data_IF_346650837180
#
_entry.id   IF_346650837180
#
_cell.length_a   1.000
_cell.length_b   1.000
_cell.length_c   1.000
_cell.angle_alpha   90.00
_cell.angle_beta   90.00
_cell.angle_gamma   90.00
#
_symmetry.space_group_name_H-M   'P 1'
#
loop_
_entity.id
_entity.type
_entity.pdbx_description
1 polymer ?
#
# COMPACT_ATOMS: atom_id res chain seq x y z
N UNK A 1 -24.72 35.63 -19.88
CA UNK A 1 -24.02 35.06 -21.14
C UNK A 1 -22.48 35.37 -19.81
N UNK A 2 -21.27 34.62 -20.63
CA UNK A 2 -19.64 34.70 -20.27
C UNK A 2 -19.95 33.66 -18.49
N UNK A 3 -19.64 32.50 -19.16
CA UNK A 3 -18.75 31.92 -18.17
C UNK A 3 -18.05 31.21 -18.29
N UNK A 4 -18.64 30.62 -19.81
CA UNK A 4 -18.30 28.90 -20.43
C UNK A 4 -16.82 29.74 -21.14
N UNK A 5 -16.75 30.84 -21.94
CA UNK A 5 -16.07 31.07 -22.63
C UNK A 5 -14.53 31.77 -21.83
N UNK A 6 -14.76 31.94 -20.51
CA UNK A 6 -14.19 32.57 -19.78
C UNK A 6 -13.15 31.05 -19.21
N UNK A 7 -13.43 29.79 -19.45
CA UNK A 7 -13.27 28.42 -19.01
C UNK A 7 -11.99 27.89 -20.09
N UNK A 8 -12.58 28.19 -21.35
CA UNK A 8 -11.77 27.85 -22.18
C UNK A 8 -10.43 29.30 -22.22
N UNK A 9 -10.46 30.02 -22.33
CA UNK A 9 -9.47 31.21 -22.23
C UNK A 9 -8.37 30.82 -21.26
N UNK A 10 -9.19 30.58 -19.43
CA UNK A 10 -8.45 30.07 -18.46
C UNK A 10 -7.47 28.94 -18.90
N UNK A 11 -8.08 27.92 -19.39
CA UNK A 11 -7.77 26.53 -20.06
C UNK A 11 -6.26 26.98 -20.92
N UNK A 12 -6.09 27.63 -21.88
CA UNK A 12 -5.09 27.44 -22.54
C UNK A 12 -4.40 28.30 -22.06
N UNK A 13 -4.52 29.90 -21.59
CA UNK A 13 -3.39 29.92 -20.50
C UNK A 13 -3.00 29.12 -19.03
N UNK A 14 -3.97 28.31 -18.58
CA UNK A 14 -3.36 26.69 -17.79
C UNK A 14 -2.11 26.12 -18.97
N UNK A 15 -2.47 26.06 -19.82
CA UNK A 15 -1.90 24.83 -20.79
C UNK A 15 -0.39 25.52 -21.40
N UNK A 16 -0.57 26.51 -21.34
CA UNK A 16 0.77 27.58 -22.08
C UNK A 16 1.93 27.27 -20.53
N UNK A 17 1.49 27.69 -19.63
CA UNK A 17 2.50 27.27 -18.05
C UNK A 17 3.14 25.82 -17.75
N UNK A 18 1.98 24.83 -17.83
CA UNK A 18 1.86 23.49 -17.61
C UNK A 18 2.56 22.77 -18.71
N UNK A 19 2.50 23.21 -19.79
CA UNK A 19 3.43 22.49 -20.87
C UNK A 19 5.25 22.64 -20.50
N UNK A 20 5.44 23.35 -20.65
CA UNK A 20 6.94 23.72 -20.66
C UNK A 20 7.46 22.96 -19.26
N UNK A 21 6.90 22.63 -18.19
CA UNK A 21 7.01 21.43 -16.82
C UNK A 21 6.52 20.20 -17.02
N UNK A 22 5.06 19.53 -17.66
CA UNK A 22 4.81 18.50 -18.07
C UNK A 22 4.51 17.99 -18.97
N UNK A 23 4.76 18.66 -20.34
CA UNK A 23 4.34 18.48 -21.82
C UNK A 23 3.32 17.09 -22.01
N UNK A 24 3.96 15.65 -21.34
CA UNK A 24 3.16 14.51 -21.73
C UNK A 24 2.10 14.10 -20.97
N UNK A 25 2.15 15.24 -19.86
CA UNK A 25 0.53 15.07 -18.80
C UNK A 25 -0.01 16.32 -19.39
N UNK A 26 0.24 17.82 -19.45
CA UNK A 26 -0.32 19.00 -19.36
C UNK A 26 -1.89 18.54 -20.47
N UNK A 27 -2.22 18.34 -21.13
CA UNK A 27 -3.33 18.09 -21.29
C UNK A 27 -4.53 17.27 -20.62
N UNK A 28 -4.20 16.26 -19.57
CA UNK A 28 -4.32 15.76 -18.39
C UNK A 28 -4.90 16.95 -17.38
N UNK A 29 -3.80 17.19 -17.05
CA UNK A 29 -3.26 18.44 -15.79
C UNK A 29 -4.49 19.21 -15.91
N UNK A 30 -4.57 19.84 -17.17
CA UNK A 30 -5.02 21.00 -17.30
C UNK A 30 -6.58 20.60 -17.53
N UNK A 31 -7.05 19.32 -18.42
CA UNK A 31 -8.60 19.05 -17.64
C UNK A 31 -8.76 18.39 -16.39
N UNK A 32 -8.05 18.26 -15.55
CA UNK A 32 -8.05 18.30 -14.25
C UNK A 32 -8.66 19.15 -13.39
N UNK A 33 -7.39 20.43 -13.70
CA UNK A 33 -7.49 21.75 -13.00
C UNK A 33 -9.01 22.80 -13.69
N UNK A 34 -9.12 22.24 -14.73
CA UNK A 34 -10.24 22.65 -15.31
C UNK A 34 -11.72 22.61 -15.06
N UNK A 35 -11.80 21.68 -14.19
CA UNK A 35 -12.60 21.01 -13.14
C UNK A 35 -13.20 21.87 -12.09
N UNK A 36 -12.22 22.60 -11.62
CA UNK A 36 -11.78 23.54 -10.79
C UNK A 36 -12.95 24.99 -10.92
N UNK A 37 -13.51 25.54 -9.84
CA UNK A 37 -14.06 26.81 -10.28
C UNK A 37 -12.99 27.96 -10.90
N UNK A 38 -13.83 28.79 -12.06
CA UNK A 38 -13.05 29.71 -12.40
C UNK A 38 -12.43 30.89 -11.57
N UNK A 39 -12.88 31.24 -10.69
CA UNK A 39 -12.23 31.78 -9.75
C UNK A 39 -10.61 31.16 -8.83
N UNK A 40 -10.78 29.99 -8.91
CA UNK A 40 -9.67 28.96 -8.47
C UNK A 40 -8.44 29.00 -9.19
N UNK A 41 -9.05 28.63 -10.77
CA UNK A 41 -8.26 28.69 -11.60
C UNK A 41 -7.25 30.14 -12.13
N UNK A 42 -8.01 31.01 -11.86
CA UNK A 42 -7.43 32.79 -11.94
C UNK A 42 -6.49 32.74 -10.64
N UNK A 43 -6.62 32.37 -9.21
CA UNK A 43 -6.24 32.69 -8.23
C UNK A 43 -5.05 31.29 -8.78
N UNK A 44 -5.26 30.54 -9.28
CA UNK A 44 -3.21 29.44 -9.40
C UNK A 44 -2.56 30.38 -10.51
N UNK A 45 -3.41 30.97 -11.64
CA UNK A 45 -2.00 31.60 -12.78
C UNK A 45 -1.72 32.77 -12.21
N UNK A 46 -1.99 33.25 -10.63
CA UNK A 46 -1.83 34.44 -10.21
C UNK A 46 -0.31 34.02 -9.31
N UNK A 47 -0.79 32.69 -8.56
CA UNK A 47 -0.06 32.43 -7.54
C UNK A 47 0.34 31.10 -7.67
N UNK A 48 1.98 31.14 -8.41
CA UNK A 48 2.68 29.73 -8.19
C UNK A 48 3.19 28.73 -7.73
N UNK A 49 2.93 28.75 -6.52
CA UNK A 49 2.80 27.86 -5.35
C UNK A 49 1.20 27.05 -5.00
N UNK A 50 0.05 27.88 -5.61
CA UNK A 50 -1.07 27.34 -5.65
C UNK A 50 -1.14 26.20 -6.64
N UNK A 51 -0.69 26.70 -8.06
CA UNK A 51 -0.40 26.31 -9.14
C UNK A 51 0.35 24.70 -8.71
N UNK A 52 1.44 25.02 -8.57
CA UNK A 52 2.54 23.77 -8.19
C UNK A 52 1.77 22.97 -7.42
N UNK A 53 0.81 23.43 -6.26
CA UNK A 53 -0.05 22.36 -5.12
C UNK A 53 -1.27 21.53 -5.74
N UNK A 54 -1.69 22.47 -6.92
CA UNK A 54 -2.72 21.75 -7.80
C UNK A 54 -2.47 20.63 -8.59
N UNK A 55 -0.85 20.84 -9.45
CA UNK A 55 -0.61 20.41 -9.91
C UNK A 55 -0.08 18.95 -9.24
N UNK A 56 0.48 19.33 -8.12
CA UNK A 56 1.15 18.21 -7.51
C UNK A 56 0.05 17.11 -6.99
N UNK A 57 -1.08 17.55 -6.50
CA UNK A 57 -2.43 16.72 -6.53
C UNK A 57 -3.05 16.22 -7.74
N UNK A 58 -3.28 16.96 -8.34
CA UNK A 58 -3.47 16.36 -10.16
C UNK A 58 -2.53 14.85 -10.44
N UNK A 59 -1.14 15.71 -10.31
CA UNK A 59 -0.09 14.25 -10.57
C UNK A 59 -0.53 12.97 -9.54
N UNK A 60 -0.25 12.87 -8.10
CA UNK A 60 -0.41 12.08 -7.31
C UNK A 60 -2.26 10.95 -7.90
N UNK A 61 -3.24 12.23 -8.43
CA UNK A 61 -3.90 11.56 -8.86
C UNK A 61 -4.19 10.62 -10.19
N UNK A 62 -3.12 11.21 -11.29
CA UNK A 62 -2.67 10.74 -11.88
C UNK A 62 -1.41 9.72 -11.92
N UNK A 63 -1.26 9.62 -11.22
CA UNK A 63 -0.07 8.14 -10.72
C UNK A 63 -0.94 6.97 -10.17
N UNK A 64 -1.47 6.12 -10.96
CA UNK A 64 -1.94 4.62 -11.10
C UNK A 64 -0.51 3.78 -11.10
N UNK A 65 0.09 3.83 -9.82
CA UNK A 65 0.68 2.64 -10.04
C UNK A 65 2.27 2.57 -10.27
N UNK A 66 2.69 3.61 -10.93
CA UNK A 66 4.43 3.52 -11.38
C UNK A 66 5.25 4.07 -9.95
N UNK A 67 5.46 3.75 -9.09
CA UNK A 67 6.72 3.30 -7.83
C UNK A 67 6.33 2.16 -7.13
N UNK A 68 7.56 1.15 -7.13
CA UNK A 68 7.69 0.42 -6.40
C UNK A 68 7.97 1.07 -5.12
N UNK A 69 7.83 0.59 -4.14
CA UNK A 69 8.31 0.91 -2.36
C UNK A 69 7.81 2.24 -1.74
N UNK A 70 6.24 2.19 -1.15
CA UNK A 70 6.63 1.57 0.46
C UNK A 70 5.28 1.98 0.56
N UNK A 71 4.22 0.69 1.10
CA UNK A 71 3.16 1.15 2.09
C UNK A 71 1.94 1.31 1.23
N UNK A 72 2.04 -0.80 0.30
CA UNK A 72 0.40 -1.29 0.09
C UNK A 72 0.31 -1.78 1.25
N UNK A 73 -0.86 -1.23 2.21
CA UNK A 73 -1.62 -1.83 2.60
C UNK A 73 -3.05 -1.24 3.56
N UNK A 74 -4.10 -1.06 3.92
CA UNK A 74 -5.20 -1.11 3.08
C UNK A 74 -6.47 0.03 3.35
N UNK A 75 -6.63 0.94 2.84
CA UNK A 75 -7.57 1.60 2.94
C UNK A 75 -8.75 0.97 2.53
N UNK A 76 -9.72 0.14 2.66
CA UNK A 76 -10.58 -0.66 2.65
C UNK A 76 -12.16 0.34 4.04
N UNK A 77 -12.56 1.32 3.49
CA UNK A 77 -13.65 1.75 3.45
C UNK A 77 -14.42 0.70 4.12
N UNK A 78 -15.36 0.56 5.23
CA UNK A 78 -16.45 0.16 5.10
C UNK A 78 -16.77 -0.01 6.53
N UNK A 79 -17.79 1.24 7.28
CA UNK A 79 -18.47 1.01 8.18
C UNK A 79 -19.54 0.04 7.95
N UNK A 80 -19.28 -1.12 9.48
CA UNK A 80 -20.67 -1.50 10.00
C UNK A 80 -20.05 -2.80 10.62
N UNK A 81 -19.95 -2.55 12.25
CA UNK A 81 -20.45 -4.26 13.16
C UNK A 81 -20.11 -5.56 12.63
N UNK A 82 -19.05 -5.95 13.44
CA UNK A 82 -18.85 -6.90 13.95
C UNK A 82 -17.54 -6.99 14.81
N UNK A 83 -17.52 -7.17 15.97
CA UNK A 83 -16.46 -7.36 16.69
C UNK A 83 -15.57 -8.32 16.95
N UNK A 84 -14.76 -8.83 16.82
CA UNK A 84 -13.60 -10.25 16.65
C UNK A 84 -13.05 -10.50 15.56
N UNK A 85 -13.86 -10.68 14.41
CA UNK A 85 -13.50 -11.42 13.06
C UNK A 85 -12.31 -10.48 12.51
N UNK A 86 -12.16 -9.40 12.13
CA UNK A 86 -11.16 -8.29 11.73
C UNK A 86 -9.45 -8.57 12.57
N UNK A 87 -9.90 -9.06 13.80
CA UNK A 87 -8.22 -8.71 14.54
C UNK A 87 -7.64 -10.16 14.29
N UNK A 88 -8.17 -11.24 13.87
CA UNK A 88 -7.09 -12.04 13.27
C UNK A 88 -6.99 -12.02 11.89
N UNK A 89 -7.67 -11.52 10.94
CA UNK A 89 -7.55 -11.34 9.44
C UNK A 89 -5.98 -10.43 9.46
N UNK A 90 -5.95 -9.09 10.61
CA UNK A 90 -5.03 -8.21 10.45
C UNK A 90 -3.50 -8.81 11.32
N UNK A 91 -4.04 -9.64 12.45
CA UNK A 91 -2.68 -10.40 12.91
C UNK A 91 -2.32 -11.29 11.93
N UNK A 92 -2.83 -12.52 10.97
CA UNK A 92 -2.70 -12.61 9.73
C UNK A 92 -1.81 -11.85 8.45
N UNK A 93 -2.27 -11.43 8.42
CA UNK A 93 -1.45 -9.88 7.23
C UNK A 93 -0.44 -9.18 7.97
N UNK A 94 0.03 -8.86 9.30
CA UNK A 94 1.35 -8.43 10.03
C UNK A 94 1.80 -9.63 10.09
N UNK A 95 1.71 -10.40 10.41
CA UNK A 95 2.25 -11.98 11.06
C UNK A 95 3.30 -12.32 9.47
N UNK A 96 2.69 -12.49 8.45
CA UNK A 96 2.87 -12.96 7.02
C UNK A 96 3.95 -11.80 6.42
N UNK A 97 3.70 -10.41 6.89
CA UNK A 97 4.97 -9.53 6.69
C UNK A 97 6.06 -9.70 6.79
N UNK A 98 6.18 -10.26 8.65
CA UNK A 98 7.44 -9.91 9.34
C UNK A 98 7.75 -11.04 8.96
N UNK A 99 7.20 -12.75 8.98
CA UNK A 99 7.54 -13.89 8.34
C UNK A 99 8.64 -13.55 7.15
N UNK A 100 7.85 -13.27 6.06
CA UNK A 100 8.42 -12.79 4.68
C UNK A 100 9.87 -12.33 4.83
N UNK A 101 10.06 -11.27 5.74
CA UNK A 101 11.05 -10.76 5.96
C UNK A 101 12.18 -11.46 6.32
N UNK A 102 11.89 -12.77 7.02
CA UNK A 102 13.11 -13.10 7.80
C UNK A 102 12.98 -14.65 6.81
N UNK A 103 12.42 -14.95 6.03
CA UNK A 103 12.15 -16.57 5.55
C UNK A 103 11.11 -16.04 4.69
N UNK A 104 11.37 -15.70 3.36
CA UNK A 104 10.88 -15.30 2.68
C UNK A 104 10.30 -16.58 1.72
N UNK A 105 11.27 -17.50 1.46
CA UNK A 105 11.28 -19.39 0.51
C UNK A 105 10.05 -19.86 1.54
N UNK A 106 9.49 -19.93 2.54
CA UNK A 106 8.30 -20.44 3.10
C UNK A 106 7.62 -19.77 4.18
N UNK A 107 7.58 -18.27 4.09
CA UNK A 107 6.97 -17.10 4.55
C UNK A 107 5.31 -18.19 4.65
N UNK A 108 4.81 -18.16 3.10
CA UNK A 108 2.84 -18.51 3.27
C UNK A 108 2.76 -19.74 4.42
N UNK A 109 3.67 -20.66 4.41
CA UNK A 109 3.53 -21.77 5.32
C UNK A 109 3.87 -22.02 6.95
N UNK A 110 4.88 -21.16 7.11
CA UNK A 110 5.29 -20.85 8.24
C UNK A 110 4.38 -20.27 9.17
N UNK A 111 3.88 -18.85 8.52
CA UNK A 111 2.95 -18.15 8.81
C UNK A 111 1.54 -19.01 9.34
N UNK A 112 1.05 -20.07 8.14
CA UNK A 112 -0.06 -20.42 8.02
C UNK A 112 0.62 -21.64 9.66
N UNK A 113 1.17 -22.34 9.54
CA UNK A 113 1.36 -23.04 11.32
C UNK A 113 1.54 -22.34 12.31
N UNK A 114 2.12 -21.01 11.89
CA UNK A 114 1.94 -20.08 13.02
C UNK A 114 0.27 -19.39 13.39
N UNK A 115 -0.08 -19.62 12.28
CA UNK A 115 -1.51 -18.79 12.80
C UNK A 115 -2.76 -20.02 13.36
N UNK A 116 -2.34 -21.15 12.99
CA UNK A 116 -2.90 -22.14 13.97
C UNK A 116 -2.53 -22.08 15.66
N UNK A 117 -1.91 -21.29 15.92
CA UNK A 117 -1.55 -21.01 17.29
C UNK A 117 -2.67 -19.84 17.80
N UNK A 118 -2.83 -19.84 19.06
CA UNK A 118 -3.83 -18.40 19.65
C UNK A 118 -3.46 -17.12 19.40
N UNK A 119 -4.03 -16.44 19.20
CA UNK A 119 -4.13 -14.95 18.59
C UNK A 119 -3.26 -13.96 19.96
N UNK A 120 -3.80 -14.07 21.32
CA UNK A 120 -2.73 -13.33 22.09
C UNK A 120 -1.27 -14.19 22.13
N UNK A 121 -0.90 -15.36 21.94
CA UNK A 121 0.13 -15.84 21.56
C UNK A 121 0.71 -15.37 20.04
N UNK A 122 0.29 -14.82 18.77
CA UNK A 122 1.11 -13.92 17.90
C UNK A 122 1.00 -12.81 18.47
N UNK A 123 0.12 -11.94 18.82
CA UNK A 123 0.21 -10.89 19.83
C UNK A 123 1.59 -10.59 20.57
N UNK A 124 1.51 -11.41 21.06
CA UNK A 124 2.98 -11.78 21.87
C UNK A 124 4.38 -11.28 21.29
N UNK A 125 4.31 -12.12 20.21
CA UNK A 125 5.35 -12.55 18.91
C UNK A 125 5.63 -11.37 17.87
N UNK A 126 4.70 -10.76 18.05
CA UNK A 126 4.31 -9.57 16.89
C UNK A 126 4.60 -8.03 17.93
N UNK A 127 4.93 -8.39 19.09
CA UNK A 127 5.59 -7.52 19.64
C UNK A 127 6.71 -7.69 20.13
N UNK A 128 7.77 -8.69 19.75
CA UNK A 128 8.86 -8.69 19.81
C UNK A 128 9.69 -9.79 19.16
N UNK A 129 10.38 -9.04 18.61
CA UNK A 129 11.31 -9.66 17.29
C UNK A 129 11.83 -10.80 17.40
N UNK A 130 12.56 -10.89 19.02
CA UNK A 130 13.20 -11.98 19.16
C UNK A 130 12.24 -13.34 19.26
N UNK A 131 10.74 -13.10 19.49
CA UNK A 131 9.63 -14.20 19.59
C UNK A 131 9.37 -14.82 18.42
N UNK A 132 9.07 -13.69 17.67
CA UNK A 132 8.80 -13.89 16.00
C UNK A 132 10.38 -15.08 15.19
N UNK A 133 11.05 -14.47 15.73
CA UNK A 133 12.21 -15.25 14.96
C UNK A 133 12.74 -16.24 15.72
N UNK A 134 12.43 -16.77 16.71
CA UNK A 134 11.92 -18.15 17.41
C UNK A 134 11.25 -19.25 17.08
N UNK A 135 9.80 -18.60 16.64
CA UNK A 135 8.65 -18.73 16.41
C UNK A 135 8.78 -19.61 14.86
N UNK A 136 9.96 -18.53 14.31
CA UNK A 136 9.50 -18.59 12.40
C UNK A 136 10.61 -19.96 12.23
N UNK A 137 11.57 -20.35 13.32
CA UNK A 137 12.88 -21.15 13.45
C UNK A 137 11.96 -22.77 13.81
N UNK A 138 11.03 -22.69 14.72
CA UNK A 138 10.53 -23.36 15.24
C UNK A 138 9.36 -24.18 14.12
N UNK A 139 8.47 -23.28 13.54
CA UNK A 139 7.55 -23.45 12.49
C UNK A 139 8.37 -24.44 11.16
N UNK A 140 9.84 -23.15 10.99
CA UNK A 140 10.50 -24.08 9.97
C UNK A 140 11.46 -25.66 10.25
N UNK A 141 11.66 -25.66 11.63
CA UNK A 141 11.62 -26.95 11.80
C UNK A 141 10.86 -28.13 12.02
N UNK A 142 9.56 -27.99 12.75
CA UNK A 142 8.88 -28.46 12.28
C UNK A 142 8.09 -28.89 11.12
N UNK A 143 8.12 -28.33 10.14
CA UNK A 143 8.36 -28.55 8.45
C UNK A 143 9.27 -29.37 7.89
N UNK A 144 10.54 -29.15 7.99
CA UNK A 144 11.15 -30.27 8.13
C UNK A 144 11.26 -31.53 8.37
N UNK A 145 10.77 -31.66 9.56
CA UNK A 145 10.25 -33.01 10.31
C UNK A 145 8.99 -33.40 9.47
N UNK A 146 8.11 -32.84 9.16
CA UNK A 146 6.57 -33.03 7.99
C UNK A 146 7.14 -33.52 6.96
N UNK A 147 7.88 -32.99 6.11
CA UNK A 147 8.14 -33.29 4.55
C UNK A 147 9.49 -34.31 4.47
N UNK A 148 9.95 -34.68 6.18
CA UNK A 148 10.83 -36.19 5.93
C UNK A 148 9.88 -37.71 5.65
N UNK A 149 8.40 -37.26 6.12
CA UNK A 149 7.69 -38.35 5.84
C UNK A 149 7.35 -38.99 4.77
N UNK A 150 7.98 -38.75 3.55
CA UNK A 150 7.77 -39.42 2.45
C UNK A 150 9.05 -39.83 1.70
N UNK A 151 10.40 -40.42 2.81
CA UNK A 151 11.71 -40.86 2.72
C UNK A 151 12.55 -41.28 3.92
N UNK A 152 12.06 -42.36 4.84
CA UNK A 152 12.50 -43.58 5.38
C UNK A 152 12.93 -42.79 6.93
N UNK A 153 12.47 -43.82 7.91
CA UNK A 153 13.18 -43.22 9.34
C UNK A 153 14.56 -43.52 9.63
N UNK A 154 15.44 -42.08 9.95
CA UNK A 154 16.75 -41.98 10.75
C UNK A 154 17.08 -42.59 11.86
N UNK A 155 16.91 -43.88 12.08
CA UNK A 155 17.47 -44.35 13.36
C UNK A 155 19.16 -43.34 13.65
N UNK A 156 19.26 -42.80 14.96
CA UNK A 156 20.50 -42.55 16.00
C UNK A 156 20.00 -41.99 16.94
N UNK A 157 19.87 -42.79 18.02
CA UNK A 157 20.80 -43.80 19.02
C UNK A 157 21.13 -42.67 20.60
N UNK A 158 20.56 -43.07 21.58
CA UNK A 158 21.61 -43.66 22.68
C UNK A 158 21.05 -44.87 23.12
#
# INVERSE_FOLDING_TARGET
MDREEDLEFLGEKLYDVIYPKHADLTPKLTGMLLELPGDVIIQMLQDEALLTKALERALAALQPETSSSRRQSQEKICASDSSDQDEVEMIGEKLFALVRDIEPAHCADITGMLLEMEPDTLRKILSDRTLLEVAVQRAKSARVCLHSHHGKPCDQRV
#
